data_IF_093836355934
#
_entry.id   IF_093836355934
#
_cell.length_a   1.000
_cell.length_b   1.000
_cell.length_c   1.000
_cell.angle_alpha   90.00
_cell.angle_beta   90.00
_cell.angle_gamma   90.00
#
_symmetry.space_group_name_H-M   'P 1'
#
loop_
_entity.id
_entity.type
_entity.pdbx_description
1 polymer ?
#
# COMPACT_ATOMS: atom_id res chain seq x y z
N UNK A 1 -32.58 -9.80 -4.22
CA UNK A 1 -31.19 -8.97 -3.91
C UNK A 1 -30.05 -9.27 -4.52
N UNK A 2 -29.58 -9.14 -5.29
CA UNK A 2 -28.40 -9.30 -6.39
C UNK A 2 -27.09 -9.14 -5.00
N UNK A 3 -26.57 -10.78 -5.00
CA UNK A 3 -24.97 -10.85 -4.13
C UNK A 3 -24.63 -10.01 -5.21
N UNK A 4 -24.32 -8.42 -4.59
CA UNK A 4 -23.24 -7.91 -5.00
C UNK A 4 -21.61 -8.60 -4.54
N UNK A 5 -20.80 -8.97 -5.47
CA UNK A 5 -19.92 -9.89 -5.61
C UNK A 5 -18.84 -9.21 -4.25
N UNK A 6 -18.22 -9.72 -3.61
CA UNK A 6 -17.62 -8.89 -1.98
C UNK A 6 -16.43 -8.73 -2.63
N UNK A 7 -15.96 -7.24 -2.44
CA UNK A 7 -14.48 -6.57 -2.60
C UNK A 7 -13.55 -6.78 -2.71
N UNK A 8 -12.95 -7.15 -3.19
CA UNK A 8 -11.30 -7.77 -2.94
C UNK A 8 -10.21 -7.02 -2.48
N UNK A 9 -9.57 -6.64 -1.40
CA UNK A 9 -8.08 -5.75 -1.40
C UNK A 9 -7.33 -6.98 -0.68
N UNK A 10 -5.77 -5.91 -1.74
CA UNK A 10 -4.66 -7.00 -1.58
C UNK A 10 -3.37 -5.83 -1.05
N UNK A 11 -3.21 -5.92 0.25
CA UNK A 11 -2.55 -5.64 1.34
C UNK A 11 -0.96 -6.08 1.37
N UNK A 12 -0.54 -5.24 0.73
CA UNK A 12 1.49 -5.39 0.96
C UNK A 12 2.33 -5.42 2.29
N UNK A 13 2.85 -6.27 2.94
CA UNK A 13 3.55 -5.81 4.12
C UNK A 13 2.72 -5.60 5.24
N UNK A 14 1.25 -7.08 5.39
CA UNK A 14 0.05 -7.01 6.52
C UNK A 14 0.28 -7.73 7.04
N UNK A 15 1.67 -8.60 7.22
CA UNK A 15 1.50 -9.27 8.49
C UNK A 15 2.03 -8.29 9.90
N UNK A 16 2.27 -7.14 10.36
CA UNK A 16 2.41 -6.63 11.13
C UNK A 16 2.20 -4.89 10.81
N UNK A 17 2.27 -4.21 12.36
CA UNK A 17 1.83 -2.97 11.85
C UNK A 17 1.14 -1.89 11.78
N UNK A 18 1.61 -0.95 10.41
CA UNK A 18 0.31 -0.49 9.71
C UNK A 18 -0.73 -1.62 8.90
N UNK A 19 0.61 -2.18 8.19
CA UNK A 19 -0.24 -3.28 7.27
C UNK A 19 -1.15 -3.99 7.50
N UNK A 20 -0.94 -4.37 8.74
CA UNK A 20 -2.17 -5.21 9.73
C UNK A 20 -3.05 -4.74 10.38
N UNK A 21 -2.55 -3.48 10.79
CA UNK A 21 -4.41 -2.76 10.90
C UNK A 21 -5.21 -2.02 9.60
N UNK A 22 -4.83 -1.80 8.59
CA UNK A 22 -5.29 -1.67 7.05
C UNK A 22 -6.48 -2.98 7.27
N UNK A 23 -5.35 -4.20 7.38
CA UNK A 23 -5.69 -5.69 6.96
C UNK A 23 -7.34 -5.33 7.26
N UNK A 24 -7.05 -5.52 9.20
CA UNK A 24 -8.33 -5.52 9.89
C UNK A 24 -9.22 -4.41 9.75
N UNK A 25 -8.82 -3.41 9.83
CA UNK A 25 -10.12 -2.46 9.44
C UNK A 25 -10.94 -2.39 7.64
N UNK A 26 -10.40 -2.58 7.00
CA UNK A 26 -11.08 -3.15 5.55
C UNK A 26 -11.28 -4.58 5.76
N UNK A 27 -11.11 -5.22 6.33
CA UNK A 27 -12.00 -6.79 6.41
C UNK A 27 -13.28 -6.62 7.57
N UNK A 28 -13.32 -5.34 8.76
CA UNK A 28 -14.45 -4.97 9.43
C UNK A 28 -15.39 -3.83 8.53
N UNK A 29 -14.89 -3.72 7.30
CA UNK A 29 -15.65 -2.92 6.50
C UNK A 29 -16.25 -3.71 5.17
N UNK A 30 -15.90 -5.08 5.33
CA UNK A 30 -16.55 -5.66 4.80
C UNK A 30 -16.05 -6.32 3.13
N UNK A 31 -15.04 -5.84 3.54
CA UNK A 31 -13.92 -6.83 2.51
C UNK A 31 -13.29 -7.56 2.68
N UNK A 32 -13.29 -9.11 1.83
CA UNK A 32 -12.24 -9.90 1.35
C UNK A 32 -10.81 -8.84 1.48
N UNK A 33 -10.20 -9.70 2.56
CA UNK A 33 -8.75 -9.17 2.35
C UNK A 33 -7.68 -10.15 2.11
N UNK A 34 -6.87 -9.68 1.20
CA UNK A 34 -5.28 -11.15 0.62
C UNK A 34 -4.40 -10.00 1.75
N UNK A 35 -4.01 -10.66 2.75
CA UNK A 35 -2.87 -10.26 3.56
C UNK A 35 -1.23 -10.76 3.25
N UNK A 36 -1.03 -9.90 2.25
CA UNK A 36 0.47 -10.30 1.41
C UNK A 36 1.66 -9.96 2.56
N UNK A 37 2.42 -10.91 2.50
CA UNK A 37 3.81 -10.89 3.01
C UNK A 37 4.59 -11.55 2.81
N UNK A 38 6.48 -11.63 2.92
CA UNK A 38 7.17 -12.70 2.25
C UNK A 38 7.44 -13.40 3.52
N UNK A 39 7.22 -13.69 4.38
CA UNK A 39 7.70 -14.60 5.98
C UNK A 39 6.26 -15.36 5.42
N UNK A 40 6.42 -15.98 5.39
CA UNK A 40 5.46 -17.37 5.74
C UNK A 40 4.41 -17.60 7.25
N UNK A 41 5.85 -18.33 7.89
CA UNK A 41 5.16 -18.03 8.94
C UNK A 41 4.78 -16.88 9.67
N UNK A 42 5.09 -15.51 9.69
CA UNK A 42 4.82 -14.36 10.32
C UNK A 42 3.53 -14.00 9.35
N UNK A 43 2.98 -13.96 8.58
CA UNK A 43 2.15 -14.19 7.33
C UNK A 43 1.20 -14.62 8.22
N UNK A 44 0.93 -16.03 7.62
CA UNK A 44 -0.27 -17.02 8.65
C UNK A 44 -0.15 -16.80 9.77
N UNK A 45 0.35 -16.48 10.81
CA UNK A 45 -0.02 -16.14 12.53
C UNK A 45 -0.33 -14.49 11.91
N UNK A 46 -0.25 -13.52 11.57
CA UNK A 46 -1.08 -12.38 11.24
C UNK A 46 -2.36 -12.54 10.67
N UNK A 47 -2.49 -13.31 10.01
CA UNK A 47 -4.05 -13.62 9.19
C UNK A 47 -5.09 -14.60 10.28
N UNK A 48 -4.09 -15.79 11.01
CA UNK A 48 -4.74 -16.30 11.92
C UNK A 48 -5.24 -15.23 13.22
N UNK A 49 -4.29 -14.46 13.67
CA UNK A 49 -4.23 -14.01 14.75
C UNK A 49 -6.21 -12.71 14.05
N UNK A 50 -6.28 -12.33 12.99
CA UNK A 50 -7.01 -11.48 12.48
C UNK A 50 -8.49 -12.11 13.11
N UNK A 51 -8.45 -13.63 11.82
CA UNK A 51 -9.54 -14.21 11.82
C UNK A 51 -10.00 -14.80 13.03
N UNK A 52 -9.11 -15.52 13.81
CA UNK A 52 -9.87 -16.00 15.37
C UNK A 52 -9.50 -15.35 16.85
N UNK A 53 -8.93 -14.45 16.80
CA UNK A 53 -8.91 -12.94 17.66
C UNK A 53 -9.62 -12.25 17.37
N UNK A 54 -9.84 -11.71 16.00
CA UNK A 54 -10.36 -10.21 15.78
C UNK A 54 -11.77 -10.83 15.12
N UNK A 55 -12.33 -11.79 15.49
CA UNK A 55 -13.26 -12.49 14.66
C UNK A 55 -13.98 -11.77 13.36
N UNK A 56 -12.43 -11.92 12.82
CA UNK A 56 -12.97 -11.64 11.25
C UNK A 56 -12.89 -13.03 10.21
N UNK A 57 -13.87 -12.88 9.27
CA UNK A 57 -14.10 -14.19 9.19
C UNK A 57 -13.38 -14.60 7.22
N UNK A 58 -12.28 -13.33 6.63
CA UNK A 58 -12.26 -13.72 5.67
C UNK A 58 -11.16 -12.53 5.38
N UNK A 59 -9.92 -12.65 6.11
CA UNK A 59 -8.84 -12.52 6.01
C UNK A 59 -7.93 -14.07 5.47
N UNK A 60 -7.20 -14.23 4.18
CA UNK A 60 -6.09 -14.66 3.66
C UNK A 60 -5.22 -14.28 3.16
N UNK A 61 -3.87 -15.26 4.17
CA UNK A 61 -2.44 -15.08 4.11
C UNK A 61 -2.17 -15.30 2.27
N UNK A 62 -1.69 -14.08 1.82
CA UNK A 62 -0.76 -14.68 0.24
C UNK A 62 1.06 -14.22 0.48
N UNK A 63 1.39 -15.08 0.13
CA UNK A 63 2.68 -15.09 0.12
C UNK A 63 3.49 -14.30 -1.09
N UNK A 64 4.21 -12.82 -0.84
CA UNK A 64 4.50 -11.80 -1.85
C UNK A 64 5.26 -11.43 -1.10
N UNK A 65 6.69 -11.54 -2.45
CA UNK A 65 7.51 -10.29 -2.16
C UNK A 65 7.94 -9.49 -3.41
N UNK A 66 7.70 -8.25 -2.93
CA UNK A 66 7.37 -7.19 -3.60
C UNK A 66 8.65 -6.75 -4.31
N UNK A 67 9.84 -7.36 -3.99
CA UNK A 67 10.97 -6.81 -4.24
C UNK A 67 11.18 -7.95 -5.45
N UNK A 68 10.38 -9.23 -5.96
CA UNK A 68 10.94 -10.33 -6.55
C UNK A 68 8.99 -10.53 -7.66
N UNK A 69 9.47 -10.00 -8.75
CA UNK A 69 8.67 -10.22 -10.49
C UNK A 69 8.09 -11.38 -10.28
N UNK A 70 8.90 -12.73 -9.81
CA UNK A 70 8.19 -13.88 -9.75
C UNK A 70 6.71 -13.92 -9.12
N UNK A 71 7.13 -13.40 -7.88
CA UNK A 71 6.21 -13.49 -6.56
C UNK A 71 5.28 -13.39 -7.18
N UNK A 72 5.61 -11.47 -7.98
CA UNK A 72 4.44 -10.70 -7.93
C UNK A 72 3.17 -11.22 -9.18
N UNK A 73 3.76 -11.81 -10.00
CA UNK A 73 3.26 -13.00 -11.04
C UNK A 73 2.51 -13.76 -10.94
N UNK A 74 2.96 -14.62 -9.77
CA UNK A 74 2.51 -15.72 -9.08
C UNK A 74 1.49 -15.25 -8.65
N UNK A 75 1.26 -14.33 -7.60
CA UNK A 75 0.37 -13.99 -6.53
C UNK A 75 -0.81 -13.63 -7.61
N UNK A 76 -0.78 -12.68 -8.73
CA UNK A 76 -1.57 -12.13 -9.82
C UNK A 76 -2.32 -13.42 -10.21
N UNK A 77 -1.30 -14.12 -10.62
CA UNK A 77 -2.15 -15.05 -11.56
C UNK A 77 -3.00 -15.96 -10.30
N UNK A 78 -2.84 -16.26 -9.12
CA UNK A 78 -3.66 -16.66 -8.37
C UNK A 78 -4.82 -16.21 -8.07
N UNK A 79 -4.93 -15.00 -7.55
CA UNK A 79 -6.03 -13.95 -7.58
C UNK A 79 -6.77 -13.67 -8.82
N UNK A 80 -6.29 -14.58 -9.98
CA UNK A 80 -7.36 -13.81 -11.09
C UNK A 80 -8.09 -15.22 -11.17
N UNK A 81 -7.28 -16.70 -11.17
CA UNK A 81 -7.83 -17.62 -11.12
C UNK A 81 -8.71 -18.14 -9.77
N UNK A 82 -8.92 -17.56 -8.81
CA UNK A 82 -9.47 -17.99 -7.32
C UNK A 82 -10.56 -17.04 -7.44
N UNK A 83 -10.60 -15.95 -8.04
CA UNK A 83 -11.44 -14.83 -7.82
C UNK A 83 -12.22 -14.04 -9.44
N UNK A 84 -11.10 -14.01 -9.97
CA UNK A 84 -11.48 -13.71 -11.37
C UNK A 84 -11.08 -11.26 -11.25
N UNK A 85 -11.08 -10.72 -10.09
CA UNK A 85 -11.32 -9.48 -10.07
C UNK A 85 -10.49 -9.30 -8.89
N UNK A 86 -9.53 -8.12 -8.69
CA UNK A 86 -9.49 -7.12 -7.69
C UNK A 86 -9.73 -5.88 -7.24
N UNK A 87 -10.17 -5.43 -6.68
CA UNK A 87 -10.58 -4.14 -6.32
C UNK A 87 -10.19 -3.29 -5.65
N UNK A 88 -9.07 -3.72 -4.67
CA UNK A 88 -8.48 -2.34 -4.29
C UNK A 88 -6.80 -3.48 -3.69
N UNK A 89 -6.03 -2.47 -3.82
CA UNK A 89 -4.50 -2.79 -3.95
C UNK A 89 -3.96 -1.45 -3.15
N UNK A 90 -3.24 -1.83 -1.96
CA UNK A 90 -2.76 -1.00 -0.63
C UNK A 90 -1.18 -1.23 -0.84
N UNK A 91 -0.41 -0.21 -1.28
CA UNK A 91 0.85 -0.71 -1.68
C UNK A 91 1.65 0.01 -0.41
N UNK A 92 1.53 -0.82 0.88
CA UNK A 92 2.14 -0.48 1.93
C UNK A 92 3.30 -0.88 2.53
N UNK A 93 4.24 -1.90 1.59
CA UNK A 93 5.36 -2.74 1.96
C UNK A 93 6.37 -1.72 1.79
N UNK A 94 7.48 -1.20 2.79
CA UNK A 94 8.41 -0.64 2.71
C UNK A 94 9.51 -0.86 3.61
N UNK A 95 11.06 -0.65 3.20
CA UNK A 95 12.19 -0.42 4.20
C UNK A 95 12.62 1.27 4.06
N UNK A 96 13.65 0.97 4.65
CA UNK A 96 15.22 1.47 4.73
C UNK A 96 14.38 3.10 4.83
N UNK A 97 14.43 3.26 6.45
CA UNK A 97 14.34 4.59 7.10
C UNK A 97 15.48 4.93 7.58
N UNK A 98 16.62 5.25 6.87
CA UNK A 98 18.24 5.49 6.88
C UNK A 98 18.22 6.58 7.35
N UNK A 99 17.88 6.87 8.96
CA UNK A 99 18.06 7.90 9.52
C UNK A 99 19.74 8.20 9.47
N UNK A 100 20.48 7.26 9.32
CA UNK A 100 21.89 7.01 9.48
C UNK A 100 22.87 7.98 8.50
N UNK A 101 22.44 8.12 7.41
CA UNK A 101 22.98 8.70 6.42
C UNK A 101 22.31 10.01 5.81
N UNK A 102 23.27 10.78 5.10
CA UNK A 102 22.91 11.60 4.35
C UNK A 102 22.91 12.42 3.12
N UNK A 103 22.26 12.88 1.98
CA UNK A 103 22.67 12.83 1.00
C UNK A 103 23.85 12.55 -0.24
N UNK A 104 25.06 13.29 0.75
CA UNK A 104 25.90 13.51 0.29
C UNK A 104 27.09 12.53 0.26
N UNK A 105 26.48 12.09 1.34
CA UNK A 105 27.60 10.68 1.65
C UNK A 105 26.77 8.68 1.60
N UNK A 106 25.33 9.38 0.82
CA UNK A 106 24.37 7.97 1.00
C UNK A 106 25.06 6.74 0.09
N UNK A 107 25.27 5.72 0.88
CA UNK A 107 24.89 4.58 0.34
C UNK A 107 24.47 3.95 -0.63
N UNK A 108 25.00 4.46 -2.17
CA UNK A 108 23.41 4.19 -3.15
C UNK A 108 22.96 2.69 -3.20
N UNK A 109 24.13 1.43 -2.37
CA UNK A 109 23.08 0.17 -2.16
C UNK A 109 21.69 0.22 -1.63
N UNK A 110 21.81 0.95 -0.56
CA UNK A 110 20.88 1.47 0.30
C UNK A 110 19.68 2.02 -0.61
N UNK A 111 20.15 3.18 -1.42
CA UNK A 111 18.84 4.21 -2.28
C UNK A 111 18.80 3.39 -2.83
N UNK A 112 19.30 2.03 -3.51
CA UNK A 112 18.54 1.14 -4.97
C UNK A 112 17.78 0.25 -4.16
N UNK A 113 17.86 -0.20 -2.90
CA UNK A 113 16.97 -1.45 -2.34
C UNK A 113 15.78 -0.77 -1.77
N UNK A 114 16.08 0.29 -1.51
CA UNK A 114 14.33 1.66 -1.11
C UNK A 114 13.83 1.37 -2.36
N UNK A 115 14.72 2.25 -3.50
CA UNK A 115 13.67 2.04 -4.82
C UNK A 115 13.11 0.92 -5.17
N UNK A 116 14.23 -0.79 -5.38
CA UNK A 116 13.35 -1.77 -5.59
C UNK A 116 12.40 -2.07 -4.95
N UNK A 117 11.57 -1.64 -3.62
CA UNK A 117 11.27 -2.46 -2.88
C UNK A 117 10.03 -1.44 -2.34
N UNK A 118 10.40 0.21 -2.91
CA UNK A 118 9.02 0.91 -2.48
C UNK A 118 8.54 1.47 -3.38
N UNK A 119 9.71 1.36 -4.82
CA UNK A 119 9.00 2.23 -5.66
C UNK A 119 8.57 1.18 -6.93
N UNK A 120 9.69 0.02 -7.12
CA UNK A 120 9.42 -1.00 -8.12
C UNK A 120 8.61 -1.76 -8.29
N UNK A 121 8.18 -2.57 -6.38
CA UNK A 121 7.29 -3.40 -6.31
C UNK A 121 6.04 -2.94 -6.46
N UNK A 122 5.68 -1.71 -6.05
CA UNK A 122 4.52 -0.75 -6.43
C UNK A 122 4.04 -0.82 -7.11
N UNK A 123 5.05 -0.29 -8.44
CA UNK A 123 4.60 0.05 -9.79
C UNK A 123 4.16 -1.69 -10.50
N UNK A 124 5.11 -2.46 -10.33
CA UNK A 124 4.66 -3.93 -10.60
C UNK A 124 3.60 -4.55 -10.39
N UNK A 125 3.43 -4.56 -9.28
CA UNK A 125 2.32 -4.80 -8.73
C UNK A 125 1.03 -3.67 -9.13
N UNK A 126 1.28 -2.60 -9.67
CA UNK A 126 0.03 -2.21 -10.52
C UNK A 126 -0.42 -2.51 -12.12
N UNK A 127 0.79 -2.61 -12.09
CA UNK A 127 0.87 -2.94 -13.83
C UNK A 127 0.41 -4.88 -13.72
N UNK A 128 0.53 -5.43 -12.86
CA UNK A 128 0.18 -6.76 -13.13
C UNK A 128 -1.59 -6.88 -12.48
N UNK A 129 -1.82 -5.25 -11.47
CA UNK A 129 -3.34 -5.78 -11.39
C UNK A 129 -4.39 -4.98 -12.01
N UNK A 130 -3.83 -3.57 -12.73
CA UNK A 130 -4.52 -2.89 -13.17
C UNK A 130 -5.62 -3.90 -14.81
N UNK A 131 -5.00 -4.22 -15.24
CA UNK A 131 -5.99 -5.40 -16.02
C UNK A 131 -7.03 -5.86 -15.48
N UNK A 132 -7.18 -6.61 -14.48
CA UNK A 132 -8.73 -7.24 -14.04
C UNK A 132 -9.65 -5.84 -13.14
N UNK A 133 -8.92 -4.64 -13.18
CA UNK A 133 -9.33 -3.48 -12.10
C UNK A 133 -10.07 -3.09 -13.38
N UNK A 134 -9.43 -2.67 -14.12
CA UNK A 134 -10.26 -2.29 -15.87
C UNK A 134 -11.08 -3.31 -16.65
N UNK A 135 -11.41 -4.38 -16.49
CA UNK A 135 -12.03 -5.36 -16.65
C UNK A 135 -13.44 -5.40 -15.67
N UNK A 136 -12.93 -4.66 -14.63
CA UNK A 136 -14.58 -4.59 -13.65
C UNK A 136 -14.81 -3.03 -13.62
N UNK A 137 -13.84 -2.11 -14.81
CA UNK A 137 -14.61 -0.80 -13.94
C UNK A 137 -14.72 -0.10 -12.57
N UNK A 138 -13.75 -0.53 -11.95
CA UNK A 138 -13.76 -0.61 -10.74
C UNK A 138 -12.19 -0.74 -10.47
N UNK A 139 -11.47 0.34 -9.75
CA UNK A 139 -10.61 0.06 -8.92
C UNK A 139 -9.80 0.84 -7.89
N UNK A 140 -9.11 0.90 -7.18
CA UNK A 140 -8.75 1.47 -5.87
C UNK A 140 -6.93 1.26 -5.43
N UNK A 141 -5.89 1.74 -6.11
CA UNK A 141 -4.60 1.76 -5.89
C UNK A 141 -4.14 2.79 -4.68
N UNK A 142 -3.88 2.38 -3.78
CA UNK A 142 -3.73 3.44 -2.95
C UNK A 142 -1.59 2.72 -2.57
N UNK A 143 -0.82 4.08 -2.50
CA UNK A 143 0.23 4.46 -2.42
C UNK A 143 0.31 4.66 -0.86
N UNK A 144 0.85 3.78 0.11
CA UNK A 144 1.28 4.44 1.70
C UNK A 144 2.66 5.26 1.05
N UNK A 145 2.72 6.21 0.98
CA UNK A 145 3.87 7.60 0.85
C UNK A 145 4.43 7.98 2.07
N UNK A 146 4.49 9.33 2.41
CA UNK A 146 5.32 9.88 3.42
C UNK A 146 5.21 11.59 3.43
N UNK A 147 5.41 12.32 4.23
CA UNK A 147 6.03 13.63 4.04
C UNK A 147 7.13 13.76 3.79
N UNK A 148 7.70 12.62 4.08
CA UNK A 148 9.57 12.59 3.48
C UNK A 148 9.48 12.78 2.14
N UNK A 149 8.49 12.26 1.24
CA UNK A 149 8.52 12.10 -0.23
C UNK A 149 7.62 13.54 -0.96
N UNK A 150 7.82 14.43 -0.05
CA UNK A 150 6.90 15.65 -0.65
C UNK A 150 7.84 16.92 -0.93
N UNK A 151 7.82 17.53 -2.39
CA UNK A 151 8.85 18.35 -2.61
C UNK A 151 8.87 19.68 -1.43
N UNK A 152 7.48 19.83 -1.40
CA UNK A 152 7.40 20.63 -0.33
C UNK A 152 7.71 21.03 0.97
N UNK A 153 8.39 19.74 1.47
CA UNK A 153 8.49 19.87 2.78
C UNK A 153 10.27 19.46 3.19
N UNK A 154 10.50 19.03 1.77
CA UNK A 154 12.22 18.46 1.81
C UNK A 154 12.96 19.39 1.70
N UNK A 155 13.28 20.13 3.13
CA UNK A 155 14.30 20.72 3.32
C UNK A 155 15.26 20.16 4.48
N UNK A 156 15.69 18.93 4.10
CA UNK A 156 16.45 18.34 5.08
C UNK A 156 17.47 17.21 4.01
N UNK A 157 18.53 16.88 4.76
CA UNK A 157 19.41 16.37 3.96
C UNK A 157 19.30 15.02 4.45
N UNK A 158 18.63 14.51 5.67
CA UNK A 158 18.61 13.11 5.67
C UNK A 158 17.90 12.15 5.14
N UNK A 159 17.82 10.75 5.53
CA UNK A 159 16.84 9.45 5.13
C UNK A 159 17.01 9.93 3.59
N UNK A 160 17.82 9.63 2.61
CA UNK A 160 18.02 10.59 1.07
C UNK A 160 17.02 9.15 0.52
N UNK A 161 17.63 8.07 0.75
CA UNK A 161 17.02 6.44 0.26
C UNK A 161 15.56 6.58 0.56
N UNK A 162 14.94 6.49 1.73
CA UNK A 162 13.85 6.76 1.88
C UNK A 162 12.66 7.84 1.25
N UNK A 163 13.19 9.15 1.53
CA UNK A 163 12.80 10.12 0.94
C UNK A 163 12.72 10.35 -0.94
N UNK A 164 13.81 10.12 -1.23
CA UNK A 164 13.76 9.65 -2.88
C UNK A 164 12.59 8.56 -3.32
N UNK A 165 12.65 7.36 -2.95
CA UNK A 165 11.91 6.97 -3.27
C UNK A 165 10.05 7.13 -3.01
N UNK A 166 10.02 7.55 -2.08
CA UNK A 166 8.70 8.47 -1.81
C UNK A 166 8.66 9.24 -2.57
N UNK A 167 9.18 10.01 -2.82
CA UNK A 167 8.99 10.99 -3.91
C UNK A 167 8.77 10.74 -5.41
N UNK A 168 9.20 9.52 -5.59
CA UNK A 168 9.41 8.50 -6.57
C UNK A 168 7.57 7.83 -7.12
N UNK A 169 7.29 7.58 -5.99
CA UNK A 169 6.55 6.58 -5.72
C UNK A 169 5.15 7.58 -5.85
N UNK A 170 5.47 8.98 -5.52
CA UNK A 170 4.38 9.96 -5.20
C UNK A 170 3.79 10.28 -7.10
N UNK A 171 5.50 10.28 -7.40
CA UNK A 171 5.29 10.57 -9.12
C UNK A 171 4.45 9.74 -9.86
N UNK A 172 4.82 8.37 -9.71
CA UNK A 172 4.04 7.33 -10.14
C UNK A 172 2.72 7.44 -10.11
N UNK A 173 1.91 7.69 -8.44
CA UNK A 173 1.03 8.33 -8.27
C UNK A 173 0.18 8.88 -9.95
N UNK A 174 0.57 9.96 -9.53
CA UNK A 174 0.06 10.87 -10.36
C UNK A 174 0.12 10.62 -12.11
N UNK A 175 1.16 9.76 -12.38
CA UNK A 175 1.49 8.91 -13.63
C UNK A 175 0.03 7.95 -13.69
N UNK A 176 -0.18 7.42 -13.29
CA UNK A 176 -1.03 6.37 -13.37
C UNK A 176 -2.38 6.89 -13.57
N UNK A 177 -2.66 7.78 -11.89
CA UNK A 177 -4.43 8.05 -12.29
C UNK A 177 -4.11 9.03 -13.72
N UNK A 178 -2.92 9.65 -14.44
CA UNK A 178 -3.50 10.41 -15.48
C UNK A 178 -3.92 9.57 -16.84
N UNK A 179 -3.20 8.79 -16.57
CA UNK A 179 -3.25 7.60 -17.52
C UNK A 179 -4.79 6.40 -17.34
N UNK A 180 -5.32 6.35 -16.22
CA UNK A 180 -6.25 6.16 -15.53
C UNK A 180 -7.70 6.50 -15.78
N UNK A 181 -7.45 7.57 -16.66
CA UNK A 181 -8.84 8.56 -16.53
C UNK A 181 -10.25 7.87 -16.69
N UNK A 182 -10.96 7.92 -16.70
CA UNK A 182 -12.60 7.32 -17.49
C UNK A 182 -12.38 5.69 -17.42
N UNK A 183 -11.81 5.42 -16.22
CA UNK A 183 -11.48 3.33 -16.46
C UNK A 183 -12.30 3.35 -14.98
N UNK A 184 -12.62 4.17 -14.06
CA UNK A 184 -13.33 3.82 -12.75
C UNK A 184 -12.00 3.29 -11.76
N UNK A 185 -10.22 3.42 -12.23
CA UNK A 185 -9.37 3.00 -11.42
C UNK A 185 -9.42 4.77 -10.79
N UNK A 186 -8.88 4.80 -9.32
CA UNK A 186 -8.49 5.66 -8.72
C UNK A 186 -7.41 5.21 -8.03
N UNK A 187 -6.52 6.70 -8.23
CA UNK A 187 -4.86 5.98 -7.33
C UNK A 187 -4.53 7.25 -7.00
N UNK A 188 -4.34 6.99 -5.82
CA UNK A 188 -3.88 8.36 -4.70
C UNK A 188 -2.54 7.89 -3.42
N UNK A 189 -1.79 8.60 -3.33
CA UNK A 189 -0.66 8.54 -2.34
C UNK A 189 -1.36 9.12 -0.91
N UNK A 190 -1.17 8.35 0.38
CA UNK A 190 -1.60 8.83 1.60
C UNK A 190 -0.23 8.19 2.26
N UNK A 191 0.29 9.50 3.37
CA UNK A 191 0.82 10.01 4.15
C UNK A 191 -0.17 9.46 5.86
N UNK A 192 0.55 8.06 6.83
CA UNK A 192 -0.09 7.82 7.51
C UNK A 192 0.06 8.90 8.48
N UNK A 193 1.12 9.88 8.22
CA UNK A 193 1.54 10.93 9.78
C UNK A 193 2.75 9.45 10.23
N UNK A 194 2.93 10.32 11.00
CA UNK A 194 4.35 9.56 12.25
C UNK A 194 3.72 8.50 13.22
N UNK A 195 3.69 7.23 12.72
CA UNK A 195 2.98 6.21 13.21
C UNK A 195 3.79 5.58 14.28
N UNK A 196 3.55 4.90 14.98
CA UNK A 196 3.97 4.29 16.60
C UNK A 196 4.17 2.53 15.52
N UNK A 197 5.24 2.53 15.11
CA UNK A 197 5.48 1.51 14.39
C UNK A 197 7.13 1.28 14.91
N UNK A 198 7.39 -0.25 14.20
CA UNK A 198 9.28 -0.87 14.24
C UNK A 198 9.81 0.26 13.65
N UNK A 199 9.04 0.92 12.45
CA UNK A 199 9.76 1.77 11.35
C UNK A 199 9.57 3.39 11.78
N UNK A 200 8.56 3.81 13.00
CA UNK A 200 8.79 5.03 13.35
C UNK A 200 9.43 4.51 14.77
N UNK A 201 9.82 4.26 15.14
CA UNK A 201 10.48 4.27 16.52
C UNK A 201 9.92 3.79 17.68
N UNK A 202 9.09 3.32 17.48
CA UNK A 202 7.38 3.00 18.15
C UNK A 202 7.00 4.42 18.90
N UNK A 203 7.79 5.64 17.91
CA UNK A 203 6.90 7.06 18.59
C UNK A 203 5.72 7.36 17.84
N UNK A 204 5.45 8.23 17.63
CA UNK A 204 3.98 9.16 16.74
C UNK A 204 2.34 8.79 17.33
N UNK A 205 1.67 8.60 16.75
CA UNK A 205 0.36 8.35 16.56
C UNK A 205 0.21 6.87 16.39
N UNK A 206 -1.18 6.44 17.34
CA UNK A 206 -1.80 5.23 16.85
C UNK A 206 -1.47 4.13 15.70
N UNK A 207 -0.84 3.15 15.37
CA UNK A 207 -1.53 2.85 14.11
C UNK A 207 -3.17 2.62 13.60
N UNK A 208 -3.39 2.51 15.04
CA UNK A 208 -5.36 2.50 14.51
C UNK A 208 -5.61 3.75 13.73
N UNK A 209 -5.32 4.93 13.92
CA UNK A 209 -5.57 6.12 13.86
C UNK A 209 -4.69 6.80 12.28
N UNK A 210 -2.89 6.04 12.16
CA UNK A 210 -2.63 6.15 10.92
C UNK A 210 -3.46 5.47 9.71
N UNK A 211 -3.70 4.06 10.28
CA UNK A 211 -4.67 3.28 9.13
C UNK A 211 -5.85 3.81 8.47
N UNK A 212 -6.63 4.91 9.16
CA UNK A 212 -7.59 5.59 9.01
C UNK A 212 -7.40 6.41 7.20
N UNK A 213 -6.41 7.09 7.22
CA UNK A 213 -6.33 7.58 6.03
C UNK A 213 -6.42 6.78 4.77
N UNK A 214 -5.84 5.38 5.41
CA UNK A 214 -5.21 4.88 4.19
C UNK A 214 -6.37 3.75 3.30
N UNK A 215 -7.23 3.29 4.56
CA UNK A 215 -8.73 3.11 4.34
C UNK A 215 -9.51 3.29 3.72
N UNK A 216 -9.75 5.03 4.04
CA UNK A 216 -10.78 6.22 3.64
C UNK A 216 -10.24 6.22 1.79
N UNK A 217 -9.09 5.78 1.48
CA UNK A 217 -8.06 6.09 0.17
C UNK A 217 -8.83 4.86 -0.50
N UNK A 218 -9.08 4.00 0.07
CA UNK A 218 -9.47 2.24 -0.40
C UNK A 218 -10.91 2.18 -0.25
N UNK A 219 -11.52 2.94 0.10
CA UNK A 219 -13.06 2.68 0.05
C UNK A 219 -13.80 3.90 -0.71
N UNK A 220 -13.01 5.25 -1.34
CA UNK A 220 -13.17 5.89 -2.10
C UNK A 220 -14.59 5.52 -3.36
N UNK A 221 -15.57 6.17 -2.77
CA UNK A 221 -16.53 6.23 -4.18
C UNK A 221 -16.14 6.42 -5.25
N UNK A 222 -16.85 6.22 -6.41
CA UNK A 222 -16.39 6.32 -8.10
C UNK A 222 -16.27 8.01 -8.40
N UNK A 223 -16.98 8.39 -7.90
CA UNK A 223 -16.80 9.87 -7.84
C UNK A 223 -15.29 10.94 -7.10
N UNK A 224 -14.78 9.92 -6.50
CA UNK A 224 -13.73 10.34 -5.51
C UNK A 224 -12.49 10.76 -5.93
N UNK A 225 -11.41 11.31 -5.77
CA UNK A 225 -10.35 11.66 -6.28
C UNK A 225 -9.33 11.00 -6.31
N UNK A 226 -8.71 11.14 -7.59
CA UNK A 226 -7.80 10.24 -8.26
C UNK A 226 -6.39 11.62 -8.69
N UNK A 227 -5.48 10.63 -8.22
CA UNK A 227 -4.22 11.63 -8.59
C UNK A 227 -3.56 12.15 -7.52
N UNK A 228 -4.26 12.50 -6.39
CA UNK A 228 -4.08 13.22 -5.38
C UNK A 228 -2.85 12.31 -4.02
N UNK A 229 -2.74 13.54 -3.19
CA UNK A 229 -1.71 13.02 -2.08
C UNK A 229 -2.18 13.49 -1.00
N UNK A 230 -2.42 12.61 0.33
CA UNK A 230 -3.80 13.12 1.51
C UNK A 230 -3.12 12.39 2.34
N UNK A 231 -3.26 13.28 3.91
CA UNK A 231 -2.85 12.75 5.19
C UNK A 231 -4.63 13.21 6.01
N UNK A 232 -5.05 12.07 6.52
CA UNK A 232 -5.88 11.65 6.81
C UNK A 232 -7.62 11.89 5.94
N UNK A 233 -7.37 12.19 4.90
CA UNK A 233 -8.38 12.77 3.96
C UNK A 233 -8.44 14.00 3.74
N UNK A 234 -7.33 14.90 4.43
CA UNK A 234 -7.30 16.24 3.85
C UNK A 234 -5.84 16.22 2.51
N UNK A 235 -6.08 16.93 1.60
CA UNK A 235 -4.74 17.11 0.70
C UNK A 235 -3.37 17.46 1.43
N UNK A 236 -2.49 16.76 0.65
CA UNK A 236 -1.22 17.40 0.70
C UNK A 236 -0.15 17.84 0.04
N UNK A 237 0.33 18.97 -0.26
CA UNK A 237 1.20 19.74 -1.41
C UNK A 237 2.42 18.30 -1.53
N UNK A 238 2.30 18.10 -3.05
CA UNK A 238 3.13 17.58 -3.41
C UNK A 238 4.70 17.59 -2.82
#
# INVERSE_FOLDING_TARGET
>A
MSDKKRKIALITGGNRGLGFEICKQLAKSGLRVLLGARDLAKGKAAAYQLNEKNGLDDVTFCQLNVSDQNSISNLVKEVDQRFGHLDVLVNNAAIAYDTWQNAVDADLKVVNQALITNLFGPWRLSQASIPMMKTNKYGRIVNVSSLGGSLHYMNYGGTPAYSISKAALNVLTRKLAAELVNTGILVNSVDPGWVATDMGDHGGRPVQEGAKGIVWAAVLPDDGPSGGFFCDGEPLPW
#
